data_IF_198405061487
#
_entry.id   IF_198405061487
#
_cell.length_a   1.000
_cell.length_b   1.000
_cell.length_c   1.000
_cell.angle_alpha   90.00
_cell.angle_beta   90.00
_cell.angle_gamma   90.00
#
_symmetry.space_group_name_H-M   'P 1'
#
loop_
_entity.id
_entity.type
_entity.pdbx_description
1 polymer ?
#
# COMPACT_ATOMS: atom_id res chain seq x y z
N UNK A 1 -25.18 -9.45 -15.62
CA UNK A 1 -25.11 -7.90 -15.41
C UNK A 1 -23.65 -7.86 -15.29
N UNK A 2 -22.21 -7.81 -16.04
CA UNK A 2 -21.06 -7.66 -15.22
C UNK A 2 -20.58 -6.65 -14.73
N UNK A 3 -21.54 -5.91 -14.63
CA UNK A 3 -21.47 -4.44 -13.56
C UNK A 3 -22.21 -4.52 -12.02
N UNK A 4 -22.09 -5.32 -11.53
CA UNK A 4 -22.20 -5.54 -10.09
C UNK A 4 -20.88 -5.35 -9.70
N UNK A 5 -20.79 -3.95 -9.89
CA UNK A 5 -19.96 -3.16 -8.66
C UNK A 5 -20.48 -2.62 -7.67
N UNK A 6 -20.07 -3.89 -6.29
CA UNK A 6 -20.95 -3.19 -4.76
C UNK A 6 -20.23 -1.60 -4.54
N UNK A 7 -21.44 -0.90 -5.42
CA UNK A 7 -21.49 0.28 -4.48
C UNK A 7 -21.13 0.58 -3.20
N UNK A 8 -20.77 1.67 -2.59
CA UNK A 8 -20.76 1.95 -1.11
C UNK A 8 -22.27 1.76 -0.26
N UNK A 9 -23.20 2.01 -1.79
CA UNK A 9 -24.43 1.21 -1.09
C UNK A 9 -24.99 0.04 -0.73
N UNK A 10 -24.24 -0.88 -0.90
CA UNK A 10 -24.34 -2.64 -0.57
C UNK A 10 -23.45 -2.55 0.78
N UNK A 11 -22.45 -1.78 0.68
CA UNK A 11 -22.23 -2.30 2.34
C UNK A 11 -22.89 -2.08 3.31
N UNK A 12 -24.00 -2.84 3.77
CA UNK A 12 -24.90 -2.94 4.60
C UNK A 12 -24.42 -3.10 6.09
N UNK A 13 -24.33 -2.33 6.40
CA UNK A 13 -23.40 -2.30 8.32
C UNK A 13 -24.47 -2.97 9.04
N UNK A 14 -24.64 -4.57 9.55
CA UNK A 14 -25.37 -4.74 10.38
C UNK A 14 -26.25 -4.06 11.31
N UNK A 15 -27.29 -3.60 11.29
CA UNK A 15 -28.47 -2.70 12.46
C UNK A 15 -28.19 -2.75 13.39
N UNK A 16 -27.57 -3.56 13.90
CA UNK A 16 -27.10 -3.77 15.67
C UNK A 16 -25.63 -3.67 15.84
N UNK A 17 -25.18 -2.59 14.98
CA UNK A 17 -23.52 -2.73 15.57
C UNK A 17 -23.59 -1.17 15.47
N UNK A 18 -23.21 -0.41 16.75
CA UNK A 18 -22.62 0.95 16.47
C UNK A 18 -21.45 1.06 16.59
N UNK A 19 -21.54 1.57 14.82
CA UNK A 19 -20.09 2.08 14.03
C UNK A 19 -19.31 3.34 14.78
N UNK A 20 -18.11 2.95 15.50
CA UNK A 20 -17.01 3.92 16.39
C UNK A 20 -16.44 3.58 15.23
N UNK A 21 -16.11 5.50 15.31
CA UNK A 21 -14.61 5.45 14.55
C UNK A 21 -13.55 5.16 14.63
N UNK A 22 -13.30 4.48 16.35
CA UNK A 22 -11.85 4.04 16.48
C UNK A 22 -12.00 2.35 16.02
N UNK A 23 -12.71 1.56 15.50
CA UNK A 23 -12.58 0.55 14.83
C UNK A 23 -11.91 0.72 13.38
N UNK A 24 -12.00 1.28 12.67
CA UNK A 24 -11.25 2.01 12.13
C UNK A 24 -9.64 2.08 11.75
N UNK A 25 -9.60 3.56 13.35
CA UNK A 25 -8.50 4.19 13.47
C UNK A 25 -7.55 3.18 14.13
N UNK A 26 -7.85 2.14 14.99
CA UNK A 26 -6.82 1.66 15.58
C UNK A 26 -6.18 0.46 14.87
N UNK A 27 -6.57 -0.32 13.87
CA UNK A 27 -5.74 -1.26 12.99
C UNK A 27 -5.01 -0.63 12.16
N UNK A 28 -4.90 0.91 11.91
CA UNK A 28 -4.21 1.54 11.37
C UNK A 28 -2.81 1.88 12.18
N UNK A 29 -3.61 2.59 13.12
CA UNK A 29 -2.57 3.08 14.03
C UNK A 29 -1.23 1.78 14.44
N UNK A 30 -1.94 0.65 14.80
CA UNK A 30 -1.30 -0.51 15.36
C UNK A 30 -0.16 -1.07 13.93
N UNK A 31 -0.74 -0.80 12.52
CA UNK A 31 0.02 -1.11 11.70
C UNK A 31 1.28 -0.13 11.45
N UNK A 32 1.04 0.75 11.50
CA UNK A 32 2.57 1.74 11.40
C UNK A 32 2.95 1.82 12.86
N UNK A 33 2.94 1.75 14.08
CA UNK A 33 3.52 1.74 15.17
C UNK A 33 3.93 0.16 14.92
N UNK A 34 3.81 -0.61 14.82
CA UNK A 34 4.18 -2.33 14.85
C UNK A 34 5.30 -2.31 13.66
N UNK A 35 5.23 -1.38 12.08
CA UNK A 35 6.00 -1.24 11.24
C UNK A 35 7.09 -0.53 11.62
N UNK A 36 6.63 0.72 12.58
CA UNK A 36 7.52 1.81 12.65
C UNK A 36 8.94 0.96 13.66
N UNK A 37 8.07 0.10 15.01
CA UNK A 37 9.06 -0.09 15.80
C UNK A 37 9.78 -1.60 15.08
N UNK A 38 9.59 -2.21 14.03
CA UNK A 38 9.70 -3.66 13.73
C UNK A 38 11.36 -2.89 12.67
N UNK A 39 10.59 -1.95 11.69
CA UNK A 39 12.08 -0.97 11.18
C UNK A 39 13.31 -0.76 12.16
N UNK A 40 13.02 0.15 13.03
CA UNK A 40 14.06 0.68 14.55
C UNK A 40 14.81 -0.74 14.96
N UNK A 41 13.84 -1.79 15.42
CA UNK A 41 14.14 -2.90 16.39
C UNK A 41 15.27 -3.91 14.90
N UNK A 42 14.97 -3.67 13.54
CA UNK A 42 15.53 -4.66 12.70
C UNK A 42 16.67 -4.44 12.21
N UNK A 43 16.83 -2.77 12.09
CA UNK A 43 17.60 -1.60 12.02
C UNK A 43 19.08 -1.70 13.46
N UNK A 44 18.64 -2.14 14.08
CA UNK A 44 19.61 -2.29 15.41
C UNK A 44 19.88 -0.96 16.67
N UNK A 45 18.40 -0.47 16.59
CA UNK A 45 18.18 0.59 17.41
C UNK A 45 17.80 -0.30 18.79
N UNK A 46 18.61 0.69 20.06
CA UNK A 46 19.35 1.41 20.04
C UNK A 46 20.16 1.78 20.55
N UNK A 47 21.38 0.97 19.59
CA UNK A 47 22.60 0.55 19.35
C UNK A 47 23.51 1.75 18.47
N UNK A 48 22.38 2.10 17.21
CA UNK A 48 22.45 2.57 16.95
C UNK A 48 21.39 4.05 16.49
N UNK A 49 21.60 5.31 15.78
CA UNK A 49 20.89 6.28 15.09
C UNK A 49 19.83 5.76 14.79
N UNK A 50 18.72 6.36 14.81
CA UNK A 50 17.38 5.90 14.18
C UNK A 50 17.68 6.47 12.80
N UNK A 51 18.24 7.24 12.07
CA UNK A 51 18.43 7.36 10.84
C UNK A 51 19.42 6.00 9.89
N UNK A 52 19.98 5.79 10.76
CA UNK A 52 20.75 4.74 10.55
C UNK A 52 20.73 3.48 10.52
N UNK A 53 19.69 3.22 11.76
CA UNK A 53 18.81 1.91 11.53
C UNK A 53 18.18 1.15 10.60
N UNK A 54 17.17 2.83 10.03
CA UNK A 54 16.04 2.58 8.89
C UNK A 54 16.84 2.22 7.73
N UNK A 55 18.13 2.23 7.42
CA UNK A 55 19.02 2.25 6.23
C UNK A 55 19.39 0.78 6.22
N UNK A 56 19.49 -0.13 7.59
CA UNK A 56 19.96 -1.22 7.62
C UNK A 56 18.93 -1.95 7.23
N UNK A 57 17.62 -1.70 8.15
CA UNK A 57 16.34 -2.43 8.49
C UNK A 57 15.72 -3.20 7.30
N UNK A 58 15.33 -4.39 8.03
CA UNK A 58 14.63 -5.85 7.27
C UNK A 58 13.00 -5.19 6.65
N UNK A 59 13.30 -4.36 5.91
CA UNK A 59 12.05 -3.46 5.32
C UNK A 59 10.72 -4.45 5.06
N UNK A 60 11.31 -5.29 4.85
CA UNK A 60 9.46 -6.91 4.65
C UNK A 60 9.14 -7.39 5.41
N UNK A 61 9.79 -7.72 6.78
CA UNK A 61 9.74 -8.43 7.56
C UNK A 61 8.90 -7.49 8.71
N UNK A 62 9.65 -6.14 8.89
CA UNK A 62 8.87 -4.78 9.54
C UNK A 62 7.17 -4.74 8.57
N UNK A 63 7.00 -4.79 7.74
CA UNK A 63 5.44 -4.32 6.92
C UNK A 63 5.03 -5.51 7.09
N UNK A 64 5.26 -6.91 6.98
CA UNK A 64 5.04 -8.20 7.47
C UNK A 64 4.36 -8.42 8.60
N UNK A 65 5.02 -8.08 9.77
CA UNK A 65 4.44 -8.44 10.91
C UNK A 65 3.69 -6.84 11.46
N UNK A 66 3.84 -5.43 10.72
CA UNK A 66 2.86 -4.28 11.01
C UNK A 66 1.30 -4.86 10.32
N UNK A 67 1.51 -5.45 8.82
CA UNK A 67 -0.18 -6.10 8.34
C UNK A 67 -0.44 -7.12 9.53
N UNK A 68 0.39 -8.05 10.28
CA UNK A 68 -0.16 -9.40 10.53
C UNK A 68 -1.05 -8.89 11.66
N UNK A 69 0.15 -7.49 12.62
CA UNK A 69 -0.80 -7.24 13.57
C UNK A 69 -1.86 -6.56 13.41
N UNK A 70 -2.21 -5.96 12.63
CA UNK A 70 -3.37 -5.06 12.30
C UNK A 70 -4.26 -5.64 11.52
N UNK A 71 -4.28 -6.83 11.21
CA UNK A 71 -5.28 -7.96 11.05
C UNK A 71 -6.15 -8.14 12.43
N UNK A 72 -4.66 -9.09 12.88
CA UNK A 72 -5.51 -9.44 14.46
C UNK A 72 -5.86 -8.44 14.97
N UNK A 73 -6.00 -7.18 15.29
CA UNK A 73 -6.59 -6.23 16.16
C UNK A 73 -7.53 -6.22 15.08
N UNK A 74 -7.71 -6.10 14.13
CA UNK A 74 -9.53 -5.70 13.33
C UNK A 74 -10.13 -7.01 13.73
N UNK A 75 -9.78 -8.25 13.81
CA UNK A 75 -10.23 -8.74 13.84
C UNK A 75 -10.78 -9.25 15.27
N UNK A 76 -9.97 -8.78 16.10
CA UNK A 76 -10.59 -9.23 18.02
C UNK A 76 -11.62 -8.16 18.09
N UNK A 77 -11.37 -6.89 17.03
CA UNK A 77 -12.18 -5.45 17.48
C UNK A 77 -13.80 -6.21 17.06
N UNK A 78 -14.36 -6.66 15.73
CA UNK A 78 -15.00 -7.14 15.42
C UNK A 78 -15.78 -8.51 15.66
N UNK A 79 -15.04 -9.31 16.24
CA UNK A 79 -14.94 -10.61 17.04
C UNK A 79 -15.75 -10.54 18.26
N UNK A 80 -14.70 -9.47 19.04
CA UNK A 80 -15.07 -9.10 20.51
C UNK A 80 -16.17 -8.15 21.10
N UNK A 81 -16.08 -6.75 20.28
CA UNK A 81 -16.58 -5.90 20.49
C UNK A 81 -17.79 -5.60 19.60
N UNK A 82 -17.97 -5.36 18.58
CA UNK A 82 -18.67 -6.10 17.24
C UNK A 82 -19.55 -6.80 17.17
N UNK A 83 -18.92 -8.16 17.33
CA UNK A 83 -19.47 -8.98 17.80
C UNK A 83 -20.36 -9.52 16.06
N UNK A 84 -19.39 -9.34 15.29
CA UNK A 84 -19.85 -9.67 13.95
C UNK A 84 -19.86 -10.78 13.76
N UNK A 85 -20.80 -11.69 12.97
CA UNK A 85 -20.18 -13.14 12.74
C UNK A 85 -18.92 -13.47 11.90
N UNK A 86 -18.74 -14.47 11.92
CA UNK A 86 -17.41 -15.28 11.44
C UNK A 86 -17.26 -15.04 9.78
N UNK A 87 -18.35 -15.61 9.10
CA UNK A 87 -18.87 -15.78 8.16
C UNK A 87 -19.32 -14.45 7.45
N UNK A 88 -19.45 -13.45 7.95
CA UNK A 88 -19.64 -12.11 7.50
C UNK A 88 -18.47 -11.40 7.19
N UNK A 89 -17.33 -11.87 8.14
CA UNK A 89 -15.81 -11.60 7.85
C UNK A 89 -15.11 -11.88 7.40
N UNK A 90 -15.88 -13.05 6.25
CA UNK A 90 -14.87 -13.61 5.76
C UNK A 90 -15.18 -13.75 4.52
N UNK A 91 -16.76 -13.00 4.13
CA UNK A 91 -17.33 -12.61 2.93
C UNK A 91 -16.24 -11.42 2.39
N UNK A 92 -16.59 -9.90 3.62
CA UNK A 92 -16.32 -9.12 3.66
C UNK A 92 -14.58 -9.38 3.03
N UNK A 93 -13.67 -10.36 3.68
CA UNK A 93 -12.27 -10.29 3.43
C UNK A 93 -12.15 -10.19 1.59
N UNK A 94 -13.10 -11.81 1.28
CA UNK A 94 -13.11 -12.15 -0.26
C UNK A 94 -14.08 -11.13 -1.04
N UNK A 95 -14.55 -9.87 -0.74
CA UNK A 95 -15.14 -8.62 -1.35
C UNK A 95 -14.05 -7.61 -1.76
N UNK A 96 -13.25 -7.52 -0.50
CA UNK A 96 -11.84 -6.93 -0.61
C UNK A 96 -10.81 -7.15 -1.74
N UNK A 97 -10.41 -8.65 -1.89
CA UNK A 97 -9.40 -9.24 -2.41
C UNK A 97 -10.40 -8.95 -4.13
N UNK A 98 -11.40 -8.96 -4.22
CA UNK A 98 -12.13 -8.96 -5.27
C UNK A 98 -11.86 -7.55 -6.24
N UNK A 99 -11.88 -6.57 -5.29
CA UNK A 99 -12.05 -4.67 -5.37
C UNK A 99 -9.96 -4.94 -5.67
N UNK A 100 -9.18 -5.39 -4.58
CA UNK A 100 -7.97 -4.94 -4.88
C UNK A 100 -7.32 -5.76 -6.43
N UNK A 101 -7.58 -7.10 -6.54
CA UNK A 101 -7.06 -8.09 -7.81
C UNK A 101 -6.95 -6.95 -9.36
N UNK A 102 -7.78 -6.13 -9.50
CA UNK A 102 -7.76 -5.46 -11.41
C UNK A 102 -6.51 -4.40 -10.99
N UNK A 103 -6.69 -4.00 -9.70
CA UNK A 103 -5.15 -2.97 -9.60
C UNK A 103 -3.65 -3.59 -9.87
N UNK A 104 -3.84 -4.68 -8.84
CA UNK A 104 -2.54 -5.80 -8.90
C UNK A 104 -2.06 -6.17 -9.92
N UNK A 105 -3.36 -6.19 -10.88
CA UNK A 105 -3.01 -6.74 -12.58
C UNK A 105 -2.24 -5.93 -13.06
N UNK A 106 -2.89 -4.56 -13.27
CA UNK A 106 -2.06 -3.51 -13.29
C UNK A 106 -0.50 -2.60 -13.70
N UNK A 107 -0.52 -3.02 -11.77
CA UNK A 107 1.10 -2.74 -11.39
C UNK A 107 1.81 -3.87 -11.61
N UNK A 108 1.61 -4.92 -12.05
CA UNK A 108 2.27 -6.06 -12.44
C UNK A 108 2.65 -5.65 -14.35
N UNK A 109 1.83 -5.19 -14.76
CA UNK A 109 1.75 -5.22 -16.05
C UNK A 109 2.91 -3.82 -16.11
N UNK A 110 2.97 -3.04 -15.27
CA UNK A 110 3.76 -1.82 -15.02
C UNK A 110 4.78 -2.25 -14.89
N UNK A 111 4.97 -3.00 -13.84
CA UNK A 111 6.58 -3.64 -13.51
C UNK A 111 7.17 -4.44 -14.96
N UNK A 112 6.23 -5.38 -15.31
CA UNK A 112 6.75 -6.30 -16.87
C UNK A 112 7.32 -5.35 -17.53
N UNK A 113 7.00 -4.13 -18.15
CA UNK A 113 7.20 -2.94 -18.99
C UNK A 113 8.23 -1.82 -18.33
N UNK A 114 8.34 -1.67 -17.13
CA UNK A 114 9.67 -0.98 -16.42
C UNK A 114 10.73 -2.30 -17.31
N UNK A 115 10.63 -3.09 -16.32
CA UNK A 115 11.64 -4.65 -16.80
C UNK A 115 12.10 -4.52 -18.40
N UNK A 116 10.83 -4.63 -19.15
CA UNK A 116 11.38 -4.36 -20.50
C UNK A 116 11.84 -3.38 -21.65
N UNK A 117 11.51 -1.90 -20.84
CA UNK A 117 12.08 -0.56 -21.20
C UNK A 117 13.84 -0.12 -20.39
N UNK A 118 14.10 -1.26 -19.32
CA UNK A 118 14.97 -1.53 -18.61
C UNK A 118 16.34 -1.93 -19.25
N UNK A 119 15.65 -3.25 -19.83
CA UNK A 119 16.41 -4.04 -20.59
C UNK A 119 17.04 -4.04 -22.52
N UNK A 120 16.07 -2.50 -22.95
CA UNK A 120 16.27 -2.69 -24.17
C UNK A 120 17.10 -0.83 -23.67
N UNK A 121 17.49 -0.59 -22.61
CA UNK A 121 18.25 0.64 -22.55
C UNK A 121 17.10 2.16 -23.05
N UNK A 122 16.00 2.33 -22.68
CA UNK A 122 15.23 3.45 -22.97
C UNK A 122 15.73 4.28 -22.29
N UNK A 123 16.10 3.77 -20.97
CA UNK A 123 16.28 5.35 -20.02
C UNK A 123 17.50 6.18 -20.55
N UNK A 124 18.59 5.24 -21.19
CA UNK A 124 20.06 5.87 -21.28
C UNK A 124 19.84 6.59 -22.55
N UNK A 125 19.18 5.85 -23.56
CA UNK A 125 18.50 6.46 -25.31
C UNK A 125 17.98 7.93 -24.81
N UNK A 126 16.95 8.19 -23.84
CA UNK A 126 16.18 9.19 -24.05
C UNK A 126 17.32 10.93 -22.72
N UNK A 127 18.14 9.78 -21.86
CA UNK A 127 19.26 10.57 -21.36
C UNK A 127 20.21 11.30 -22.46
N UNK A 128 20.50 10.01 -23.36
CA UNK A 128 21.81 10.70 -24.55
C UNK A 128 21.36 11.78 -25.26
N UNK A 129 19.98 12.01 -25.53
CA UNK A 129 19.57 12.92 -26.47
C UNK A 129 18.66 14.22 -25.60
N UNK A 130 18.77 13.75 -24.54
CA UNK A 130 18.24 15.20 -23.47
C UNK A 130 19.71 15.98 -22.85
N UNK A 131 21.07 15.13 -23.16
CA UNK A 131 22.13 15.54 -22.52
C UNK A 131 22.55 17.24 -23.37
N UNK A 132 22.42 18.01 -22.89
CA UNK A 132 23.06 19.55 -22.92
C UNK A 132 21.57 20.30 -22.95
N UNK A 133 20.25 19.63 -22.94
CA UNK A 133 18.95 20.53 -23.10
C UNK A 133 18.09 20.98 -21.34
N UNK A 134 18.53 19.62 -20.82
CA UNK A 134 17.79 19.28 -19.43
C UNK A 134 18.77 19.30 -18.59
N UNK A 135 18.84 20.05 -17.62
CA UNK A 135 19.36 20.24 -16.63
C UNK A 135 18.59 19.60 -15.27
N UNK A 136 19.32 19.37 -14.24
CA UNK A 136 18.96 18.36 -13.12
C UNK A 136 17.99 18.65 -12.43
N UNK A 137 18.09 19.98 -12.25
CA UNK A 137 17.19 21.03 -11.03
C UNK A 137 15.59 20.76 -12.06
N UNK A 138 15.46 20.91 -13.42
CA UNK A 138 14.34 20.98 -14.31
C UNK A 138 13.55 19.60 -14.60
N UNK A 139 14.13 18.47 -14.19
CA UNK A 139 14.29 16.89 -14.19
C UNK A 139 12.54 16.68 -13.44
N UNK A 140 12.49 17.00 -12.18
CA UNK A 140 10.89 17.14 -11.83
C UNK A 140 10.01 18.12 -12.59
N UNK A 141 10.10 18.76 -12.85
CA UNK A 141 9.07 19.52 -13.74
C UNK A 141 8.59 19.25 -15.42
N UNK A 142 9.85 18.43 -15.87
CA UNK A 142 9.62 17.76 -17.43
C UNK A 142 9.03 16.49 -16.89
N UNK A 143 9.29 15.84 -15.72
CA UNK A 143 8.56 14.70 -15.80
C UNK A 143 7.49 14.48 -15.19
N UNK A 144 7.09 15.69 -14.60
CA UNK A 144 5.64 16.05 -14.20
C UNK A 144 4.75 16.71 -15.19
N UNK A 145 5.23 17.11 -16.16
CA UNK A 145 4.42 17.93 -17.18
C UNK A 145 4.18 16.47 -18.16
N UNK A 146 5.42 15.82 -18.06
CA UNK A 146 5.02 14.48 -19.22
C UNK A 146 3.97 13.91 -19.18
N UNK A 147 3.80 13.50 -17.29
CA UNK A 147 2.96 12.93 -16.64
C UNK A 147 1.34 13.17 -16.60
N UNK A 148 1.68 14.34 -16.67
CA UNK A 148 0.33 15.11 -17.21
C UNK A 148 0.05 14.80 -18.19
N UNK A 149 0.67 14.87 -19.14
CA UNK A 149 -0.17 14.70 -21.16
C UNK A 149 0.21 13.31 -21.11
N UNK A 150 0.61 11.83 -20.26
CA UNK A 150 -0.24 10.74 -20.52
C UNK A 150 -1.55 10.34 -19.61
N UNK A 151 -1.67 11.13 -19.08
CA UNK A 151 -3.09 11.23 -17.35
C UNK A 151 -3.94 11.65 -18.26
N UNK A 152 -3.85 11.93 -19.06
CA UNK A 152 -5.45 12.67 -19.83
C UNK A 152 -5.57 12.14 -21.27
#
# INVERSE_FOLDING_TARGET
DPLIETREEDIVTPDHVDARWWYFAAPIVSLVAVTGFGLLYSGGWPSKAPVEALKGAATADAILWGVFSACALLLAILVGHARVELEDVSDSIFEGFKMVIFPVAVLSLAWTIGSVSEALGVGDYVVSISQGIITAPMLPAVVFITAAIISF
#
